data_IF_843850727239
#
_entry.id   IF_843850727239
#
_cell.length_a   1.000
_cell.length_b   1.000
_cell.length_c   1.000
_cell.angle_alpha   90.00
_cell.angle_beta   90.00
_cell.angle_gamma   90.00
#
_symmetry.space_group_name_H-M   'P 1'
#
loop_
_entity.id
_entity.type
_entity.pdbx_description
1 polymer ?
#
# COMPACT_ATOMS: atom_id res chain seq x y z
N UNK A 1 0.11 -2.97 -1.05
CA UNK A 1 1.16 -4.27 -1.59
C UNK A 1 1.28 -5.57 -0.61
N UNK A 2 0.67 -6.75 -1.26
CA UNK A 2 1.09 -7.99 -0.93
C UNK A 2 2.55 -8.35 -0.91
N UNK A 3 3.49 -8.55 -0.23
CA UNK A 3 4.71 -8.72 -0.46
C UNK A 3 5.39 -10.65 -0.60
N UNK A 4 4.23 -11.19 -0.22
CA UNK A 4 4.56 -12.44 -0.36
C UNK A 4 3.58 -13.18 -0.83
N UNK A 5 3.33 -13.07 -1.79
CA UNK A 5 1.07 -13.56 -2.38
C UNK A 5 0.91 -15.24 -2.46
N UNK A 6 0.29 -15.45 -1.45
CA UNK A 6 0.52 -17.32 -1.98
C UNK A 6 -0.58 -17.49 -2.78
N UNK A 7 -1.39 -16.69 -3.69
CA UNK A 7 -2.71 -16.65 -4.54
C UNK A 7 -4.20 -17.24 -3.84
N UNK A 8 -4.11 -17.12 -2.42
CA UNK A 8 -5.26 -17.10 -1.92
C UNK A 8 -6.08 -16.41 -1.34
N UNK A 9 -5.37 -15.65 -0.85
CA UNK A 9 -5.31 -14.09 -0.12
C UNK A 9 -4.71 -13.36 0.08
N UNK A 10 -4.94 -12.43 -0.04
CA UNK A 10 -4.36 -10.55 -0.43
C UNK A 10 -4.42 -10.25 1.10
N UNK A 11 -2.66 -10.38 1.52
CA UNK A 11 -2.81 -9.14 2.82
C UNK A 11 -1.95 -8.01 2.71
N UNK A 12 -2.50 -6.74 3.21
CA UNK A 12 -1.96 -5.70 3.37
C UNK A 12 -0.70 -5.61 3.94
N UNK A 13 0.36 -5.76 3.15
CA UNK A 13 1.85 -5.71 4.51
C UNK A 13 2.43 -4.50 4.13
N UNK A 14 2.01 -3.74 3.13
CA UNK A 14 2.47 -2.29 3.15
C UNK A 14 1.22 -1.36 1.91
N UNK A 15 0.63 -0.22 2.52
CA UNK A 15 -0.33 1.04 2.18
C UNK A 15 0.50 2.37 1.05
N UNK A 16 0.20 2.79 0.56
CA UNK A 16 0.10 4.34 -0.12
C UNK A 16 -0.61 4.86 -0.36
N UNK A 17 -0.60 6.05 -0.59
CA UNK A 17 -1.96 6.96 -0.58
C UNK A 17 -1.39 8.21 -1.00
N UNK A 18 -1.69 7.80 -2.74
CA UNK A 18 -1.64 8.59 -3.47
C UNK A 18 -2.06 9.67 -4.62
N UNK A 19 -3.32 10.02 -3.66
CA UNK A 19 -4.28 10.99 -3.88
C UNK A 19 -4.09 12.53 -4.11
N UNK A 20 -5.11 13.03 -4.62
CA UNK A 20 -5.00 14.46 -4.52
C UNK A 20 -5.97 14.46 -3.94
N UNK A 21 -6.02 16.15 -3.17
CA UNK A 21 -6.68 16.48 -1.94
C UNK A 21 -5.98 16.23 -0.56
N UNK A 22 -4.82 16.45 -0.25
CA UNK A 22 -4.19 16.54 0.81
C UNK A 22 -4.81 15.02 1.91
N UNK A 23 -4.78 13.85 1.67
CA UNK A 23 -4.98 12.63 1.91
C UNK A 23 -4.51 12.39 3.65
N UNK A 24 -3.38 13.59 4.42
CA UNK A 24 -2.83 13.79 5.19
C UNK A 24 -4.49 14.33 6.43
N UNK A 25 -4.85 15.18 5.90
CA UNK A 25 -6.46 15.63 6.34
C UNK A 25 -6.62 14.64 7.13
N UNK A 26 -7.65 13.53 6.11
CA UNK A 26 -8.79 12.35 5.97
C UNK A 26 -7.67 11.36 6.90
N UNK A 27 -6.50 11.48 7.16
CA UNK A 27 -5.96 10.10 7.58
C UNK A 27 -6.19 10.52 9.15
N UNK A 28 -5.53 11.93 9.54
CA UNK A 28 -5.44 12.93 10.51
C UNK A 28 -6.91 12.45 10.96
N UNK A 29 -7.88 13.22 10.92
CA UNK A 29 -9.37 12.81 10.82
C UNK A 29 -9.80 11.52 10.83
N UNK A 30 -9.21 10.61 10.78
CA UNK A 30 -9.60 8.77 11.02
C UNK A 30 -8.88 8.64 12.12
N UNK A 31 -7.96 8.39 11.72
CA UNK A 31 -6.76 8.20 13.47
C UNK A 31 -6.79 8.74 14.98
N UNK A 32 -7.42 10.14 14.39
CA UNK A 32 -8.00 10.84 15.75
C UNK A 32 -6.66 11.02 16.45
N UNK A 33 -5.25 11.36 15.77
CA UNK A 33 -3.98 11.07 16.26
C UNK A 33 -3.07 12.23 15.58
N UNK A 34 -1.73 13.01 16.01
CA UNK A 34 -1.42 13.96 15.40
C UNK A 34 -0.48 11.90 14.81
N UNK A 35 -0.31 12.74 13.20
CA UNK A 35 0.57 11.64 12.30
C UNK A 35 2.11 12.63 12.05
N UNK A 36 2.68 11.20 12.67
CA UNK A 36 4.41 11.96 12.31
C UNK A 36 4.43 12.05 11.08
N UNK A 37 5.26 12.79 10.83
CA UNK A 37 5.37 13.40 9.15
C UNK A 37 6.29 12.67 8.37
N UNK A 38 7.07 11.74 8.99
CA UNK A 38 8.63 11.09 8.45
C UNK A 38 7.17 9.85 8.30
N UNK A 39 6.71 9.34 9.23
CA UNK A 39 5.51 8.14 9.04
C UNK A 39 4.84 8.59 7.71
N UNK A 40 4.28 9.86 7.85
CA UNK A 40 3.60 10.13 6.45
C UNK A 40 4.16 10.34 5.19
N UNK A 41 5.54 10.82 5.26
CA UNK A 41 6.25 11.07 3.61
C UNK A 41 6.14 9.30 3.22
N UNK A 42 6.58 8.48 4.36
CA UNK A 42 6.86 7.19 3.80
C UNK A 42 5.68 6.53 3.23
N UNK A 43 4.63 7.05 3.54
CA UNK A 43 3.21 6.51 3.07
C UNK A 43 2.79 7.29 1.81
N UNK A 44 2.86 8.85 1.60
CA UNK A 44 2.63 9.31 0.08
C UNK A 44 4.16 8.65 -0.85
N UNK A 45 3.93 7.77 -0.96
CA UNK A 45 5.21 7.82 -1.93
C UNK A 45 5.06 6.64 -3.23
N UNK A 46 4.99 6.50 -4.30
CA UNK A 46 4.74 5.72 -5.15
C UNK A 46 5.67 4.97 -5.59
N UNK A 47 6.87 4.47 -4.42
CA UNK A 47 8.25 3.78 -3.86
C UNK A 47 7.91 2.78 -3.07
N UNK A 48 7.97 1.36 -3.35
CA UNK A 48 7.76 0.82 -2.19
C UNK A 48 8.59 0.70 -0.69
N UNK A 49 8.89 0.41 0.38
CA UNK A 49 9.84 0.30 0.93
C UNK A 49 10.53 -0.92 0.70
N UNK A 50 11.96 -0.99 0.90
CA UNK A 50 12.28 -2.59 0.33
C UNK A 50 11.66 -3.32 0.88
N UNK A 51 11.86 -5.02 1.09
CA UNK A 51 10.74 -6.07 1.48
C UNK A 51 12.06 -6.83 0.86
N UNK A 52 12.26 -7.91 2.06
CA UNK A 52 12.67 -9.63 1.56
C UNK A 52 11.70 -10.41 0.37
N UNK A 53 12.77 -10.72 -0.19
CA UNK A 53 12.16 -11.69 -1.44
C UNK A 53 11.38 -12.84 -1.13
N UNK A 54 10.38 -12.79 -1.94
CA UNK A 54 8.77 -13.34 -1.33
C UNK A 54 9.23 -14.99 -1.79
N UNK A 55 8.92 -15.54 -0.75
CA UNK A 55 8.60 -17.12 -0.15
C UNK A 55 8.06 -17.89 -1.39
N UNK A 56 6.54 -17.16 -1.53
CA UNK A 56 5.81 -17.94 -2.97
C UNK A 56 6.35 -17.26 -4.43
N UNK A 57 7.34 -16.60 -4.49
CA UNK A 57 8.13 -16.01 -6.06
C UNK A 57 7.03 -15.06 -6.31
N UNK A 58 6.26 -14.37 -5.72
CA UNK A 58 5.27 -13.67 -6.19
C UNK A 58 4.72 -12.14 -5.06
N UNK A 59 4.28 -11.20 -5.77
CA UNK A 59 4.07 -10.38 -5.01
C UNK A 59 2.71 -9.61 -5.66
N UNK A 60 1.95 -9.23 -5.01
CA UNK A 60 0.51 -8.70 -5.44
C UNK A 60 0.56 -7.10 -5.17
N UNK A 61 0.23 -6.10 -6.12
CA UNK A 61 -0.41 -4.90 -5.71
C UNK A 61 -2.07 -4.93 -6.35
N UNK A 62 -2.57 -4.93 -5.13
CA UNK A 62 -4.00 -3.82 -5.31
C UNK A 62 -3.92 -2.04 -5.39
N UNK A 63 -4.35 -1.54 -6.23
CA UNK A 63 -4.82 -0.50 -6.39
C UNK A 63 -6.41 -0.04 -6.16
N UNK A 64 -6.65 0.95 -5.60
CA UNK A 64 -7.81 1.23 -5.39
C UNK A 64 -8.54 2.67 -5.81
N UNK A 65 -8.98 2.79 -6.55
CA UNK A 65 -9.65 4.45 -6.73
C UNK A 65 -10.64 4.96 -5.75
N UNK A 66 -10.82 6.47 -5.86
CA UNK A 66 -11.53 7.14 -5.00
C UNK A 66 -12.71 6.64 -5.58
N UNK A 67 -13.30 5.83 -6.21
CA UNK A 67 -14.74 5.64 -6.84
C UNK A 67 -14.96 3.64 -6.09
N UNK A 68 -13.88 3.73 -5.19
CA UNK A 68 -14.00 1.86 -4.85
C UNK A 68 -13.41 1.19 -5.81
N UNK A 69 -13.10 1.57 -6.62
CA UNK A 69 -13.15 0.28 -7.44
C UNK A 69 -11.41 -0.34 -7.55
N UNK A 70 -11.39 -1.85 -7.56
CA UNK A 70 -10.30 -2.02 -7.09
C UNK A 70 -9.54 -2.84 -9.03
N UNK A 71 -8.43 -2.82 -8.80
CA UNK A 71 -7.55 -3.22 -9.58
C UNK A 71 -6.49 -3.94 -9.33
N UNK A 72 -5.83 -5.30 -9.50
CA UNK A 72 -4.72 -6.51 -8.71
C UNK A 72 -4.24 -6.67 -10.09
N UNK A 73 -2.76 -6.57 -9.36
CA UNK A 73 -1.59 -7.32 -10.37
C UNK A 73 -0.69 -7.91 -9.66
N UNK A 74 -0.38 -9.39 -10.18
CA UNK A 74 0.13 -9.89 -9.75
C UNK A 74 1.69 -10.03 -10.38
N UNK A 75 2.57 -10.00 -9.69
CA UNK A 75 3.67 -10.26 -10.66
C UNK A 75 5.12 -11.21 -9.79
N UNK A 76 5.73 -12.01 -10.65
CA UNK A 76 6.38 -13.12 -10.22
C UNK A 76 7.82 -12.47 -10.19
N UNK A 77 8.77 -13.13 -9.07
CA UNK A 77 10.05 -12.27 -8.90
C UNK A 77 11.34 -13.57 -8.90
N UNK A 78 12.25 -13.44 -10.30
CA UNK A 78 13.66 -14.09 -10.29
C UNK A 78 14.36 -14.13 -8.88
#
# INVERSE_FOLDING_TARGET
IDTDYNQESFFVRQAYFLGMNDPYKALKTTLKAEIDREAWESLHSNVSRPFPKPKFGRIAVKVINHLGDEVMKVFRIE
#
